data_IF_811694001617
#
_entry.id   IF_811694001617
#
_cell.length_a   1.000
_cell.length_b   1.000
_cell.length_c   1.000
_cell.angle_alpha   90.00
_cell.angle_beta   90.00
_cell.angle_gamma   90.00
#
_symmetry.space_group_name_H-M   'P 1'
#
loop_
_entity.id
_entity.type
_entity.pdbx_description
1 polymer ?
#
# COMPACT_ATOMS: atom_id res chain seq x y z
N UNK A 1 7.92 53.51 28.29
CA UNK A 1 7.46 52.49 29.08
C UNK A 1 6.77 51.42 28.20
N UNK A 2 6.86 50.25 28.04
CA UNK A 2 6.40 48.85 27.93
C UNK A 2 7.84 47.99 27.02
N UNK A 3 8.53 47.94 28.23
CA UNK A 3 9.64 46.94 27.31
C UNK A 3 9.77 45.33 29.09
N UNK A 4 8.57 45.12 29.46
CA UNK A 4 8.58 44.05 30.82
C UNK A 4 7.63 43.49 30.85
N UNK A 5 6.90 42.58 29.19
CA UNK A 5 6.09 41.62 29.04
C UNK A 5 6.79 40.55 28.53
N UNK A 6 7.58 40.42 27.72
CA UNK A 6 8.07 39.33 26.91
C UNK A 6 9.52 38.39 27.65
N UNK A 7 9.85 38.53 28.53
CA UNK A 7 10.83 38.16 29.78
C UNK A 7 9.94 37.10 30.33
N UNK A 8 8.80 37.03 30.45
CA UNK A 8 8.03 36.07 31.62
C UNK A 8 7.29 35.32 30.90
N UNK A 9 7.69 34.93 29.81
CA UNK A 9 7.14 33.49 29.38
C UNK A 9 8.19 32.52 28.85
N UNK A 10 9.52 32.53 29.11
CA UNK A 10 10.81 32.14 29.00
C UNK A 10 11.12 31.23 30.50
N UNK A 11 10.18 31.63 31.41
CA UNK A 11 10.90 30.61 32.82
C UNK A 11 10.29 29.73 33.76
N UNK A 12 9.20 29.66 32.64
CA UNK A 12 8.38 28.82 33.43
C UNK A 12 8.32 27.02 32.97
N UNK A 13 9.04 26.63 32.06
CA UNK A 13 9.39 25.20 31.83
C UNK A 13 10.63 23.96 31.74
N UNK A 14 10.89 24.89 32.83
CA UNK A 14 11.98 23.56 33.74
C UNK A 14 11.70 23.60 35.62
N UNK A 15 10.77 22.39 35.06
CA UNK A 15 10.33 21.75 36.48
C UNK A 15 8.99 21.03 36.30
N UNK A 16 8.66 19.93 35.68
CA UNK A 16 7.76 18.71 36.13
C UNK A 16 8.71 17.32 36.02
N UNK A 17 9.39 17.13 37.37
CA UNK A 17 9.99 15.95 37.80
C UNK A 17 9.41 14.86 37.42
N UNK A 18 9.97 14.27 36.63
CA UNK A 18 9.12 12.81 36.08
C UNK A 18 9.32 11.88 37.75
N UNK A 19 8.48 11.73 38.19
CA UNK A 19 8.02 10.58 39.08
C UNK A 19 7.36 9.00 38.51
N UNK A 20 9.34 8.51 37.96
CA UNK A 20 8.68 6.93 37.42
C UNK A 20 8.42 6.22 38.68
N UNK A 21 6.66 5.60 38.48
CA UNK A 21 6.49 4.89 39.51
C UNK A 21 6.95 3.23 38.36
N UNK A 22 7.68 2.90 38.59
CA UNK A 22 8.04 1.46 38.34
C UNK A 22 6.35 0.32 37.74
N UNK A 23 6.55 0.34 36.69
CA UNK A 23 5.47 -0.87 36.47
C UNK A 23 5.99 -2.49 36.92
N UNK A 24 5.13 -2.90 37.17
CA UNK A 24 5.56 -4.31 37.77
C UNK A 24 5.99 -5.09 36.36
N UNK A 25 6.96 -5.79 36.22
CA UNK A 25 6.86 -6.49 35.02
C UNK A 25 6.25 -7.81 34.69
N UNK A 26 4.92 -7.37 34.13
CA UNK A 26 3.92 -7.90 33.68
C UNK A 26 4.43 -8.67 32.01
N UNK A 27 4.65 -9.91 31.89
CA UNK A 27 4.66 -11.09 31.11
C UNK A 27 5.16 -10.36 29.34
N UNK A 28 5.72 -10.78 29.16
CA UNK A 28 6.26 -11.13 27.54
C UNK A 28 4.91 -11.06 26.94
N UNK A 29 5.03 -10.00 25.69
CA UNK A 29 4.26 -9.61 24.49
C UNK A 29 2.90 -11.04 24.22
N UNK A 30 1.88 -10.60 24.77
CA UNK A 30 1.12 -11.73 24.78
C UNK A 30 0.09 -11.29 23.02
N UNK A 31 0.51 -10.12 22.63
CA UNK A 31 -0.15 -9.55 21.60
C UNK A 31 0.62 -9.72 20.53
N UNK A 32 1.77 -10.57 20.41
CA UNK A 32 2.60 -11.05 19.59
C UNK A 32 2.54 -12.58 19.02
N UNK A 33 1.86 -13.24 19.93
CA UNK A 33 1.44 -14.93 19.69
C UNK A 33 0.07 -14.64 18.84
N UNK A 34 0.00 -15.12 17.54
CA UNK A 34 -0.71 -15.21 16.24
C UNK A 34 -1.18 -16.86 16.63
N UNK A 35 -1.87 -17.12 17.28
CA UNK A 35 -2.05 -18.32 18.02
C UNK A 35 -3.47 -18.33 17.82
N UNK A 36 -4.40 -17.78 17.72
CA UNK A 36 -5.91 -17.41 17.24
C UNK A 36 -7.01 -18.52 16.63
N UNK A 37 -8.06 -18.79 16.45
CA UNK A 37 -8.72 -19.61 15.77
C UNK A 37 -10.12 -18.92 15.61
N UNK A 38 -10.59 -18.54 14.41
CA UNK A 38 -12.52 -18.53 14.38
C UNK A 38 -12.73 -20.05 12.99
N UNK A 39 -13.84 -19.94 13.60
CA UNK A 39 -14.48 -21.23 12.77
C UNK A 39 -15.71 -21.62 12.86
N UNK A 40 -16.40 -21.36 11.91
CA UNK A 40 -18.22 -21.93 12.03
C UNK A 40 -18.68 -22.48 10.82
N UNK A 41 -19.96 -22.47 9.89
CA UNK A 41 -20.22 -22.69 9.36
C UNK A 41 -21.74 -21.60 8.64
N UNK A 42 -21.90 -21.23 7.11
CA UNK A 42 -22.52 -20.27 6.93
C UNK A 42 -23.70 -21.20 5.85
N UNK A 43 -24.87 -20.65 6.03
CA UNK A 43 -25.82 -21.27 5.48
C UNK A 43 -27.37 -20.31 5.56
N UNK A 44 -27.92 -20.54 4.32
CA UNK A 44 -28.74 -19.45 3.41
C UNK A 44 -29.83 -19.89 4.98
N UNK A 45 -30.55 -18.46 5.33
CA UNK A 45 -31.29 -18.49 6.12
C UNK A 45 -32.64 -18.84 6.18
N UNK A 46 -33.13 -18.74 4.81
CA UNK A 46 -34.54 -19.59 4.67
C UNK A 46 -34.44 -20.77 4.30
N UNK A 47 -33.30 -21.45 3.60
CA UNK A 47 -33.61 -22.63 2.99
C UNK A 47 -32.69 -23.72 3.63
N UNK A 48 -31.86 -23.45 4.45
CA UNK A 48 -30.73 -24.29 5.35
C UNK A 48 -29.52 -24.18 4.60
N UNK A 49 -29.55 -24.19 3.27
CA UNK A 49 -28.60 -25.34 2.81
C UNK A 49 -27.19 -24.38 3.15
N UNK A 50 -25.88 -25.42 2.82
CA UNK A 50 -24.58 -24.64 3.06
C UNK A 50 -24.42 -23.55 1.95
N UNK A 51 -23.57 -22.20 2.37
CA UNK A 51 -23.56 -21.21 1.45
C UNK A 51 -21.65 -21.09 0.53
N UNK A 52 -21.52 -21.98 -0.55
CA UNK A 52 -20.11 -22.47 -0.56
C UNK A 52 -19.29 -20.66 -0.95
N UNK A 53 -18.06 -20.35 -0.62
CA UNK A 53 -17.35 -19.19 -1.42
C UNK A 53 -17.83 -18.29 -0.96
N UNK A 54 -18.63 -17.85 0.23
CA UNK A 54 -19.14 -16.96 0.61
C UNK A 54 -17.97 -16.33 1.75
N UNK A 55 -17.42 -15.22 1.81
CA UNK A 55 -16.36 -14.23 2.19
C UNK A 55 -16.34 -14.02 3.09
N UNK A 56 -15.57 -14.25 4.37
CA UNK A 56 -15.79 -14.51 5.44
C UNK A 56 -14.64 -13.25 5.89
N UNK A 57 -14.58 -12.05 6.59
CA UNK A 57 -13.52 -11.71 6.60
C UNK A 57 -13.38 -10.58 8.20
N UNK A 58 -12.34 -10.87 8.86
CA UNK A 58 -11.54 -10.20 10.65
C UNK A 58 -11.23 -9.34 10.25
N UNK A 59 -12.07 -8.38 10.43
CA UNK A 59 -11.23 -6.94 10.63
C UNK A 59 -10.54 -6.22 12.21
N UNK A 60 -10.12 -5.77 12.39
CA UNK A 60 -9.79 -4.99 13.25
C UNK A 60 -10.23 -3.19 13.39
N UNK A 61 -11.01 -2.66 13.87
CA UNK A 61 -11.04 -1.50 14.03
C UNK A 61 -10.04 -0.80 14.78
N UNK A 62 -9.03 0.37 13.98
CA UNK A 62 -7.79 0.70 14.33
C UNK A 62 -8.11 1.95 15.35
N UNK A 63 -7.40 2.55 16.28
CA UNK A 63 -7.73 3.65 17.04
C UNK A 63 -8.21 5.04 16.17
N UNK A 64 -7.80 5.16 14.83
CA UNK A 64 -8.41 6.49 13.94
C UNK A 64 -9.87 6.17 13.30
N UNK A 65 -10.34 5.19 14.43
CA UNK A 65 -12.21 4.61 13.70
C UNK A 65 -11.95 3.49 12.55
N UNK A 66 -10.95 3.25 11.62
CA UNK A 66 -10.88 2.74 10.35
C UNK A 66 -10.66 1.36 10.73
N UNK A 67 -11.42 0.50 9.82
CA UNK A 67 -11.27 -0.96 9.68
C UNK A 67 -10.51 -1.60 8.88
N UNK A 68 -9.41 -2.53 9.74
CA UNK A 68 -8.03 -2.83 8.79
C UNK A 68 -8.39 -4.28 8.69
N UNK A 69 -8.28 -4.98 7.73
CA UNK A 69 -8.41 -6.29 7.33
C UNK A 69 -7.27 -6.92 8.13
N UNK A 70 -7.60 -7.75 8.87
CA UNK A 70 -6.46 -9.10 9.32
C UNK A 70 -6.32 -10.25 8.97
N UNK A 71 -7.12 -11.09 8.55
CA UNK A 71 -7.25 -12.04 7.92
C UNK A 71 -8.53 -12.37 7.11
N UNK A 72 -8.48 -13.34 6.38
CA UNK A 72 -10.04 -13.37 5.57
C UNK A 72 -9.83 -15.07 4.93
N UNK A 73 -10.98 -15.70 5.00
CA UNK A 73 -10.99 -16.89 4.00
C UNK A 73 -12.51 -16.86 2.85
N UNK A 74 -12.31 -18.09 2.46
CA UNK A 74 -13.89 -18.20 2.10
C UNK A 74 -14.64 -19.93 2.31
N UNK A 75 -15.46 -19.72 2.70
CA UNK A 75 -16.33 -20.89 2.63
C UNK A 75 -16.26 -21.99 2.05
N UNK A 76 -16.19 -23.47 2.41
CA UNK A 76 -15.36 -24.47 1.44
C UNK A 76 -17.22 -24.60 0.92
N UNK A 77 -17.16 -26.13 0.28
CA UNK A 77 -18.34 -26.38 -0.39
C UNK A 77 -19.77 -26.83 0.72
N UNK A 78 -19.64 -27.31 1.66
CA UNK A 78 -20.32 -27.73 2.88
C UNK A 78 -20.60 -26.72 3.98
N UNK A 79 -20.09 -24.93 3.48
CA UNK A 79 -20.34 -23.98 3.82
C UNK A 79 -19.39 -23.83 5.28
N UNK A 80 -18.58 -24.53 5.30
CA UNK A 80 -17.50 -24.32 6.96
C UNK A 80 -16.34 -23.35 6.16
N UNK A 81 -16.12 -22.38 7.26
CA UNK A 81 -14.73 -21.61 6.99
C UNK A 81 -13.80 -22.10 8.56
N UNK A 82 -12.67 -21.60 8.40
CA UNK A 82 -11.47 -22.28 9.71
C UNK A 82 -10.35 -21.23 9.02
N UNK A 83 -10.21 -19.52 10.17
CA UNK A 83 -9.52 -18.94 10.25
C UNK A 83 -8.23 -18.98 10.77
N UNK A 84 -7.30 -19.13 11.16
CA UNK A 84 -6.39 -19.75 11.68
C UNK A 84 -5.15 -18.54 11.83
N UNK A 85 -4.21 -18.27 12.87
CA UNK A 85 -2.85 -17.32 12.87
C UNK A 85 -3.52 -16.38 14.02
N UNK A 86 -4.81 -15.63 14.06
CA UNK A 86 -4.98 -15.00 14.22
C UNK A 86 -4.45 -14.24 15.33
N UNK A 87 -4.28 -12.89 15.61
CA UNK A 87 -3.45 -12.03 16.59
C UNK A 87 -4.29 -11.99 17.97
N UNK A 88 -4.29 -12.18 19.30
CA UNK A 88 -4.87 -11.99 19.97
C UNK A 88 -5.31 -10.32 20.28
N UNK A 89 -6.77 -10.33 20.82
CA UNK A 89 -7.23 -8.89 20.71
C UNK A 89 -9.38 -9.43 20.10
N UNK A 90 -9.70 -7.78 19.98
CA UNK A 90 -11.28 -7.84 19.51
C UNK A 90 -11.18 -7.69 18.38
N UNK A 91 -12.24 -7.77 17.51
CA UNK A 91 -12.19 -7.92 16.25
C UNK A 91 -13.56 -7.96 15.23
N UNK A 92 -14.22 -7.65 14.54
CA UNK A 92 -15.23 -7.74 13.56
C UNK A 92 -15.17 -9.16 12.73
N UNK A 93 -15.82 -9.98 12.43
CA UNK A 93 -16.30 -10.52 11.83
C UNK A 93 -17.31 -9.71 10.69
N UNK A 94 -17.18 -10.14 9.54
CA UNK A 94 -17.61 -9.50 8.13
C UNK A 94 -18.31 -11.08 7.34
N UNK A 95 -19.12 -11.08 7.15
CA UNK A 95 -19.50 -12.30 6.03
C UNK A 95 -21.10 -11.58 5.06
N UNK A 96 -19.64 -11.44 4.15
CA UNK A 96 -20.80 -11.74 2.46
C UNK A 96 -20.87 -12.30 1.68
N UNK A 97 -22.10 -12.77 1.03
CA UNK A 97 -22.01 -13.56 0.17
C UNK A 97 -23.62 -13.08 -0.86
N UNK A 98 -23.13 -13.38 -2.24
CA UNK A 98 -23.77 -12.41 -3.22
C UNK A 98 -25.40 -12.72 -3.18
N UNK A 99 -25.76 -11.60 -3.18
CA UNK A 99 -27.35 -11.30 -2.77
C UNK A 99 -28.06 -11.53 -1.54
N UNK A 100 -27.00 -11.29 -0.94
CA UNK A 100 -27.34 -11.37 1.07
C UNK A 100 -26.97 -9.63 1.49
N UNK A 101 -27.89 -9.77 2.49
CA UNK A 101 -27.22 -8.89 3.62
C UNK A 101 -25.87 -9.24 4.04
N UNK A 102 -25.02 -8.37 4.37
CA UNK A 102 -23.26 -8.15 4.76
C UNK A 102 -23.70 -8.36 6.55
N UNK A 103 -23.29 -9.85 7.00
CA UNK A 103 -23.34 -10.30 8.41
C UNK A 103 -22.36 -10.04 8.98
N UNK A 104 -22.62 -8.82 10.42
CA UNK A 104 -21.35 -8.06 11.21
C UNK A 104 -21.46 -9.02 12.42
N UNK A 105 -20.40 -9.23 12.81
CA UNK A 105 -20.26 -10.03 14.70
C UNK A 105 -18.78 -8.95 15.59
N UNK A 106 -19.12 -9.01 16.35
CA UNK A 106 -17.67 -8.41 17.33
C UNK A 106 -17.15 -9.84 17.90
N UNK A 107 -16.03 -10.07 18.07
CA UNK A 107 -15.42 -11.64 18.23
C UNK A 107 -14.29 -11.18 19.68
N UNK A 108 -13.86 -11.81 20.23
CA UNK A 108 -12.74 -11.54 20.74
C UNK A 108 -12.09 -12.60 21.19
N UNK A 109 -10.66 -12.27 21.02
CA UNK A 109 -9.54 -13.87 21.07
C UNK A 109 -8.99 -13.65 22.34
N UNK A 110 -8.61 -14.13 23.16
CA UNK A 110 -7.48 -13.99 24.40
C UNK A 110 -7.67 -15.19 24.86
N UNK A 111 -6.57 -15.54 25.59
CA UNK A 111 -6.28 -16.41 26.27
C UNK A 111 -6.42 -16.18 27.42
N UNK A 112 -6.78 -17.15 28.81
CA UNK A 112 -6.68 -18.32 28.26
C UNK A 112 -7.62 -18.86 27.93
N UNK A 113 -9.14 -18.48 28.28
CA UNK A 113 -10.22 -19.02 27.69
C UNK A 113 -10.56 -18.84 26.17
N UNK A 114 -9.96 -18.08 25.62
CA UNK A 114 -11.00 -17.82 24.22
C UNK A 114 -9.50 -17.97 22.99
N UNK A 115 -8.88 -19.09 22.63
CA UNK A 115 -7.56 -19.04 21.68
C UNK A 115 -8.21 -19.64 20.46
N UNK A 116 -9.51 -20.82 20.61
CA UNK A 116 -10.29 -20.44 19.58
C UNK A 116 -11.86 -20.46 19.95
N UNK A 117 -12.74 -19.77 18.52
CA UNK A 117 -14.23 -19.21 18.83
C UNK A 117 -14.72 -20.03 17.76
N UNK A 118 -15.65 -20.65 18.27
CA UNK A 118 -16.55 -21.02 17.15
C UNK A 118 -18.36 -20.23 17.16
N UNK A 119 -18.06 -19.66 15.70
CA UNK A 119 -19.49 -18.75 15.48
C UNK A 119 -20.72 -19.70 15.15
N UNK A 120 -20.54 -20.85 15.45
CA UNK A 120 -21.45 -22.22 15.31
C UNK A 120 -22.10 -21.46 13.42
N UNK A 121 -23.53 -22.37 13.55
CA UNK A 121 -23.96 -21.68 11.76
C UNK A 121 -24.84 -20.20 11.90
N UNK A 122 -24.05 -19.94 11.00
CA UNK A 122 -24.32 -18.15 10.29
C UNK A 122 -25.22 -18.51 9.75
N UNK A 123 -26.61 -17.75 9.70
CA UNK A 123 -27.54 -17.83 8.63
C UNK A 123 -27.34 -16.43 8.10
N UNK A 124 -27.35 -16.19 6.40
CA UNK A 124 -26.90 -15.15 5.65
C UNK A 124 -28.72 -14.97 5.59
N UNK A 125 -29.23 -13.35 5.51
CA UNK A 125 -30.40 -12.89 4.85
C UNK A 125 -30.70 -12.64 3.58
N UNK A 126 -31.23 -13.44 2.71
CA UNK A 126 -31.23 -12.26 1.16
C UNK A 126 -31.56 -11.17 1.37
N UNK A 127 -30.93 -10.51 0.43
CA UNK A 127 -31.10 -8.65 0.39
C UNK A 127 -32.33 -8.66 -0.83
N UNK A 128 -33.61 -8.45 -0.52
CA UNK A 128 -33.81 -8.10 -1.81
C UNK A 128 -34.18 -6.55 -2.18
N UNK A 129 -33.24 -6.13 -2.08
CA UNK A 129 -33.38 -4.52 -2.84
C UNK A 129 -32.29 -4.83 -4.23
N UNK A 130 -31.35 -5.98 -3.69
CA UNK A 130 -30.09 -5.89 -4.83
C UNK A 130 -31.23 -6.77 -6.04
N UNK A 131 -31.97 -7.50 -5.51
CA UNK A 131 -32.91 -8.43 -6.69
C UNK A 131 -33.26 -7.46 -7.88
N UNK A 132 -34.11 -6.43 -8.04
CA UNK A 132 -34.81 -5.37 -7.98
C UNK A 132 -34.26 -4.32 -8.52
N UNK A 133 -33.37 -3.61 -8.89
CA UNK A 133 -32.39 -2.28 -9.05
C UNK A 133 -31.19 -2.88 -9.36
N UNK A 134 -31.34 -2.62 -10.99
CA UNK A 134 -29.95 -2.37 -11.95
C UNK A 134 -30.16 -0.65 -11.74
N UNK A 135 -29.62 -0.24 -10.49
CA UNK A 135 -29.18 1.46 -10.98
C UNK A 135 -28.55 2.20 -9.31
N UNK A 136 -28.28 1.38 -8.63
CA UNK A 136 -27.57 1.72 -7.24
C UNK A 136 -26.05 1.93 -7.18
N UNK A 137 -25.78 3.13 -7.03
CA UNK A 137 -23.98 3.49 -6.68
C UNK A 137 -23.75 2.52 -5.44
N UNK A 138 -23.50 1.57 -5.67
CA UNK A 138 -23.13 0.80 -4.03
C UNK A 138 -21.80 1.53 -4.03
N UNK A 139 -21.74 1.73 -2.59
CA UNK A 139 -20.96 1.59 -1.76
C UNK A 139 -19.25 1.02 -1.64
N UNK A 140 -18.47 1.15 -2.19
CA UNK A 140 -17.34 -0.08 -2.60
C UNK A 140 -16.78 -0.39 -0.80
N UNK A 141 -16.38 -1.60 -1.37
CA UNK A 141 -15.89 -2.68 0.36
C UNK A 141 -14.81 -1.88 0.56
N UNK A 142 -13.64 -1.44 1.37
CA UNK A 142 -12.31 -1.51 1.69
C UNK A 142 -11.57 -2.50 1.19
N UNK A 143 -11.93 -4.09 1.32
CA UNK A 143 -11.13 -5.24 0.64
C UNK A 143 -12.40 -6.26 0.51
N UNK A 144 -11.98 -7.09 -0.28
CA UNK A 144 -12.53 -8.22 -0.76
C UNK A 144 -11.93 -9.62 -1.42
N UNK A 145 -12.24 -10.54 -0.72
CA UNK A 145 -11.72 -11.78 -1.62
C UNK A 145 -12.19 -12.69 -2.28
N UNK A 146 -11.34 -12.77 -3.57
CA UNK A 146 -12.34 -13.42 -4.18
C UNK A 146 -11.64 -14.94 -4.70
N UNK A 147 -12.51 -16.12 -5.10
CA UNK A 147 -11.62 -17.08 -5.59
C UNK A 147 -10.13 -17.09 -6.25
N UNK A 148 -9.91 -16.08 -7.00
CA UNK A 148 -8.49 -16.33 -7.49
C UNK A 148 -7.67 -14.73 -7.46
N UNK A 149 -7.97 -13.98 -6.09
CA UNK A 149 -7.51 -12.51 -5.87
C UNK A 149 -8.02 -12.11 -4.45
N UNK A 150 -6.88 -11.43 -3.74
CA UNK A 150 -7.32 -10.65 -2.95
C UNK A 150 -7.64 -8.89 -3.51
N UNK A 151 -8.97 -8.07 -3.06
CA UNK A 151 -8.78 -6.79 -4.05
C UNK A 151 -8.70 -5.94 -2.96
N UNK A 152 -7.59 -5.08 -3.27
CA UNK A 152 -7.88 -3.54 -1.81
C UNK A 152 -7.89 -2.67 -2.80
N UNK A 153 -9.45 -1.94 -1.87
CA UNK A 153 -9.80 -0.70 -2.70
C UNK A 153 -9.00 0.66 -2.07
N UNK A 154 -8.57 1.16 -3.12
CA UNK A 154 -8.12 2.37 -2.48
C UNK A 154 -8.70 3.54 -2.30
N UNK A 155 -9.81 4.10 -2.86
CA UNK A 155 -10.64 5.11 -2.12
C UNK A 155 -11.06 5.27 -0.99
N UNK A 156 -10.78 4.12 -0.33
CA UNK A 156 -11.33 3.87 1.48
C UNK A 156 -10.06 3.92 2.26
N UNK A 157 -9.05 4.36 1.63
CA UNK A 157 -7.67 4.51 2.61
C UNK A 157 -7.47 5.83 2.39
N UNK A 158 -7.58 6.56 3.92
CA UNK A 158 -7.25 8.26 3.72
C UNK A 158 -5.96 8.52 4.05
N UNK A 159 -4.63 7.24 3.94
CA UNK A 159 -3.62 7.40 4.12
C UNK A 159 -2.82 7.48 2.06
N UNK A 160 -3.72 6.93 1.80
CA UNK A 160 -3.46 6.56 0.15
C UNK A 160 -3.97 8.49 -0.36
N UNK A 161 -4.08 9.93 0.18
CA UNK A 161 -4.25 11.00 -0.20
C UNK A 161 -3.16 11.32 -0.61
N UNK A 162 -2.76 11.55 -1.65
CA UNK A 162 -1.54 12.48 -2.32
C UNK A 162 0.18 12.21 -1.94
N UNK A 163 0.07 10.41 -2.17
CA UNK A 163 0.73 9.59 -2.31
C UNK A 163 1.56 8.70 -3.81
N UNK A 164 2.18 8.05 -3.43
CA UNK A 164 2.23 6.98 -4.99
C UNK A 164 1.40 5.69 -4.38
N UNK A 165 1.82 4.86 -6.05
CA UNK A 165 1.34 3.58 -5.49
C UNK A 165 2.01 2.26 -4.46
N UNK A 166 3.60 3.11 -4.52
CA UNK A 166 4.44 2.48 -3.27
C UNK A 166 3.75 2.52 -2.59
N UNK A 167 3.34 3.79 -2.05
CA UNK A 167 2.47 3.79 -0.54
C UNK A 167 1.44 3.65 -0.29
N UNK A 168 0.51 2.78 -1.36
CA UNK A 168 -0.48 2.04 -1.38
C UNK A 168 0.14 0.41 -1.16
N UNK A 169 0.77 0.46 -2.06
CA UNK A 169 2.01 -1.58 -1.59
C UNK A 169 2.11 -1.68 -0.34
N UNK A 170 2.59 -0.31 0.48
CA UNK A 170 3.46 -0.42 2.16
C UNK A 170 2.23 -1.07 3.05
N UNK A 171 1.20 -0.12 2.38
CA UNK A 171 -0.26 -0.65 3.51
C UNK A 171 -1.10 -1.63 2.92
N UNK A 172 -0.71 -2.95 1.74
CA UNK A 172 -1.38 -3.96 1.72
C UNK A 172 -0.82 -5.04 2.42
N UNK A 173 -1.41 -5.86 3.16
CA UNK A 173 -1.02 -6.96 4.04
C UNK A 173 -0.49 -8.00 3.18
N UNK A 174 1.20 -8.50 3.36
CA UNK A 174 1.53 -9.78 2.63
C UNK A 174 2.33 -9.04 1.67
N UNK A 175 2.08 -7.63 1.28
CA UNK A 175 3.05 -6.81 0.10
C UNK A 175 4.36 -6.30 1.03
N UNK A 176 5.32 -6.19 0.60
CA UNK A 176 6.80 -5.88 1.08
C UNK A 176 7.26 -4.67 0.05
N UNK A 177 7.67 -3.58 0.26
CA UNK A 177 8.77 -3.00 -0.53
C UNK A 177 10.26 -3.18 -0.17
N UNK A 178 10.92 -3.10 -0.83
CA UNK A 178 12.26 -3.53 -0.68
C UNK A 178 13.29 -1.91 -0.75
N UNK A 179 14.28 -1.82 -0.34
CA UNK A 179 15.25 -0.83 -0.17
C UNK A 179 15.48 0.10 -1.84
N UNK A 180 15.33 -0.99 -2.96
CA UNK A 180 15.40 -0.62 -4.37
C UNK A 180 13.79 -0.27 -5.08
N UNK A 181 12.80 -0.11 -3.97
CA UNK A 181 11.50 0.09 -4.86
C UNK A 181 11.01 -0.83 -5.04
N UNK A 182 11.00 -2.22 -5.48
CA UNK A 182 10.69 -3.59 -5.91
C UNK A 182 9.44 -4.01 -4.86
N UNK A 183 8.03 -4.07 -5.23
CA UNK A 183 7.46 -5.54 -4.62
C UNK A 183 8.20 -6.68 -4.55
N UNK A 184 7.66 -7.17 -3.25
CA UNK A 184 7.66 -8.70 -2.69
C UNK A 184 6.21 -8.82 -2.00
N UNK A 185 6.12 -10.14 -2.32
CA UNK A 185 4.70 -10.48 -1.68
C UNK A 185 5.32 -11.72 -1.50
N UNK A 186 4.79 -11.97 -0.03
CA UNK A 186 5.28 -12.88 0.64
C UNK A 186 6.87 -13.77 0.62
N UNK A 187 7.77 -12.20 1.26
CA UNK A 187 9.00 -12.61 0.85
C UNK A 187 9.62 -13.18 -0.74
N UNK A 188 8.79 -13.36 -1.76
CA UNK A 188 9.19 -13.61 -2.71
C UNK A 188 8.79 -12.63 -4.05
N UNK A 189 9.92 -12.23 -4.48
CA UNK A 189 9.90 -10.92 -5.97
C UNK A 189 8.64 -11.25 -6.92
N UNK A 190 7.66 -10.48 -6.83
CA UNK A 190 6.20 -10.04 -7.19
C UNK A 190 6.62 -9.42 -8.74
N UNK A 191 5.43 -10.02 -10.00
CA UNK A 191 5.56 -9.38 -11.18
C UNK A 191 4.04 -8.22 -11.01
N UNK A 192 4.16 -7.08 -11.50
CA UNK A 192 3.71 -5.92 -11.34
C UNK A 192 2.87 -5.57 -12.57
N UNK A 193 1.76 -5.73 -12.40
CA UNK A 193 0.41 -5.56 -13.54
C UNK A 193 0.35 -4.00 -13.32
N UNK A 194 -0.01 -3.05 -14.71
CA UNK A 194 -1.11 -1.89 -14.92
C UNK A 194 -2.16 -2.46 -15.51
N UNK A 195 -3.51 -2.48 -15.25
CA UNK A 195 -4.49 -2.86 -15.66
C UNK A 195 -4.60 -4.26 -16.54
N UNK A 196 -3.91 -4.79 -15.76
CA UNK A 196 -3.82 -6.57 -16.54
C UNK A 196 -2.73 -6.91 -17.16
N UNK A 197 -1.56 -5.79 -17.68
CA UNK A 197 -0.59 -5.76 -18.64
C UNK A 197 0.66 -5.72 -17.64
N UNK A 198 2.00 -6.81 -17.89
CA UNK A 198 2.98 -6.75 -16.87
C UNK A 198 3.97 -4.96 -17.12
N UNK A 199 3.98 -4.69 -15.94
CA UNK A 199 4.82 -3.36 -16.50
C UNK A 199 5.96 -3.14 -15.98
N UNK A 200 6.77 -2.15 -16.61
CA UNK A 200 8.15 -2.15 -16.16
C UNK A 200 8.36 -0.83 -15.47
N UNK A 201 7.43 0.09 -15.15
CA UNK A 201 7.22 1.10 -14.98
C UNK A 201 7.89 1.08 -13.27
N UNK A 202 8.55 2.07 -12.62
CA UNK A 202 8.88 2.18 -11.55
C UNK A 202 7.31 2.29 -10.75
N UNK A 203 6.97 1.78 -9.50
CA UNK A 203 5.41 1.85 -8.96
C UNK A 203 4.85 3.12 -7.99
N UNK A 204 6.37 4.16 -7.87
CA UNK A 204 6.68 5.69 -7.41
C UNK A 204 6.13 6.72 -8.61
N UNK A 205 5.92 6.12 -9.86
CA UNK A 205 5.41 7.15 -11.18
C UNK A 205 3.96 6.96 -10.99
N UNK A 206 3.22 5.80 -10.75
CA UNK A 206 1.76 5.86 -10.46
C UNK A 206 1.37 6.77 -9.67
N UNK A 207 0.68 8.09 -9.19
CA UNK A 207 0.26 7.94 -8.24
C UNK A 207 -1.09 7.78 -7.70
N UNK A 208 -0.93 7.69 -6.45
CA UNK A 208 -2.65 7.32 -5.82
C UNK A 208 -3.66 7.49 -5.80
N UNK A 209 -3.99 8.38 -6.41
CA UNK A 209 -5.71 9.08 -6.53
C UNK A 209 -5.98 8.51 -8.06
N UNK A 210 -5.21 8.43 -8.78
CA UNK A 210 -5.78 7.43 -10.18
C UNK A 210 -6.10 5.85 -10.06
N UNK A 211 -5.44 5.33 -9.07
CA UNK A 211 -5.76 3.82 -8.79
C UNK A 211 -7.10 3.34 -8.06
N UNK A 212 -7.83 2.78 -8.33
CA UNK A 212 -8.88 2.03 -7.90
C UNK A 212 -9.03 0.95 -7.16
N UNK A 213 -8.24 0.18 -7.62
CA UNK A 213 -8.10 -0.73 -6.78
C UNK A 213 -6.41 -1.68 -7.04
N UNK A 214 -6.23 -2.60 -6.04
CA UNK A 214 -4.86 -3.18 -5.87
C UNK A 214 -5.38 -4.60 -6.05
N UNK A 215 -4.71 -5.50 -6.45
CA UNK A 215 -5.49 -7.08 -6.88
C UNK A 215 -3.91 -7.71 -6.29
N UNK A 216 -4.03 -8.67 -5.60
CA UNK A 216 -2.92 -9.78 -5.08
C UNK A 216 -2.91 -11.19 -5.33
N UNK A 217 -2.64 -11.25 -6.45
CA UNK A 217 -2.57 -13.09 -6.60
C UNK A 217 -1.78 -13.84 -6.51
N UNK A 218 -1.58 -14.73 -5.46
CA UNK A 218 -0.65 -15.33 -5.10
C UNK A 218 -0.94 -16.96 -5.11
N UNK A 219 -1.92 -16.79 -6.45
CA UNK A 219 -1.22 -18.23 -6.91
C UNK A 219 -2.16 -17.93 -8.73
N UNK A 220 -1.02 -17.65 -9.37
CA UNK A 220 -1.19 -17.16 -11.39
C UNK A 220 -1.73 -18.20 -11.63
N UNK A 221 -2.70 -18.01 -12.40
CA UNK A 221 -3.63 -19.10 -12.99
C UNK A 221 -2.58 -19.16 -14.54
N UNK A 222 -2.57 -20.18 -15.06
CA UNK A 222 -2.07 -20.24 -16.81
C UNK A 222 -2.30 -18.94 -17.62
N UNK A 223 -2.89 -18.44 -17.72
CA UNK A 223 -3.49 -17.35 -18.01
C UNK A 223 -2.01 -16.16 -17.90
N UNK A 224 -1.31 -15.97 -17.18
CA UNK A 224 -0.47 -15.59 -16.76
C UNK A 224 1.37 -15.86 -16.69
N UNK A 225 1.53 -16.48 -18.28
CA UNK A 225 2.92 -16.91 -18.72
C UNK A 225 3.87 -16.46 -18.50
N UNK A 226 3.86 -14.60 -17.64
CA UNK A 226 5.17 -14.42 -17.56
C UNK A 226 5.90 -14.64 -16.05
N UNK A 227 4.81 -14.67 -14.80
CA UNK A 227 5.01 -14.15 -13.60
C UNK A 227 6.46 -15.11 -12.89
N UNK A 228 7.07 -14.16 -11.98
CA UNK A 228 7.95 -14.53 -11.42
C UNK A 228 7.13 -15.87 -10.15
N UNK A 229 8.23 -16.51 -9.70
CA UNK A 229 7.49 -17.96 -8.52
C UNK A 229 7.34 -16.83 -7.57
N UNK A 230 7.07 -15.18 -7.10
CA UNK A 230 6.23 -15.21 -5.81
C UNK A 230 5.08 -13.91 -6.06
N UNK A 231 3.91 -14.57 -7.41
CA UNK A 231 2.68 -13.99 -8.00
C UNK A 231 2.34 -12.98 -8.46
N UNK A 232 1.50 -12.20 -8.59
CA UNK A 232 1.02 -11.26 -9.22
C UNK A 232 0.18 -10.38 -8.09
N UNK A 233 1.02 -8.71 -8.58
CA UNK A 233 0.52 -7.49 -7.95
C UNK A 233 -0.05 -6.55 -8.96
N UNK A 234 -1.60 -6.89 -9.16
CA UNK A 234 -2.19 -5.60 -10.09
C UNK A 234 -2.77 -4.34 -9.40
N UNK A 235 -2.18 -3.72 -10.02
CA UNK A 235 -2.36 -1.84 -9.86
C UNK A 235 -3.76 -1.47 -10.81
N UNK A 236 -5.02 -1.56 -10.35
CA UNK A 236 -6.27 -1.42 -11.29
C UNK A 236 -5.92 -0.16 -11.33
N UNK A 237 -6.36 0.76 -12.77
CA UNK A 237 -6.26 2.32 -12.61
C UNK A 237 -8.11 2.39 -12.73
N UNK A 238 -8.42 3.80 -12.07
CA UNK A 238 -9.67 3.96 -12.23
C UNK A 238 -10.66 4.16 -13.83
N UNK A 239 -11.20 3.40 -14.50
CA UNK A 239 -11.62 3.36 -15.28
C UNK A 239 -12.79 4.69 -15.68
N UNK A 240 -13.02 5.45 -14.78
CA UNK A 240 -13.61 7.11 -14.87
C UNK A 240 -12.44 7.64 -14.90
N UNK A 241 -11.95 8.05 -15.44
CA UNK A 241 -10.78 9.35 -16.04
C UNK A 241 -12.10 10.27 -15.71
N UNK A 242 -12.83 11.11 -14.94
CA UNK A 242 -13.61 12.11 -14.75
C UNK A 242 -13.51 13.13 -16.14
N UNK A 243 -14.18 13.15 -17.03
CA UNK A 243 -13.66 13.75 -18.24
C UNK A 243 -13.32 15.26 -17.89
N UNK A 244 -11.81 15.63 -18.36
CA UNK A 244 -11.55 16.73 -17.43
C UNK A 244 -9.97 17.11 -17.79
N UNK A 245 -9.23 17.60 -16.51
CA UNK A 245 -7.77 17.64 -16.94
C UNK A 245 -7.38 17.60 -15.34
N UNK A 246 -6.65 16.53 -15.18
CA UNK A 246 -5.74 16.24 -14.24
C UNK A 246 -4.06 16.32 -14.20
N UNK A 247 -3.23 16.43 -13.08
CA UNK A 247 -2.20 16.53 -13.02
C UNK A 247 -1.75 17.40 -11.76
N UNK A 248 -0.13 17.08 -11.87
CA UNK A 248 0.56 17.19 -10.63
C UNK A 248 1.75 18.22 -10.98
N UNK A 249 1.96 19.11 -9.97
CA UNK A 249 3.30 19.88 -10.02
C UNK A 249 3.78 19.52 -8.60
N UNK A 250 5.30 19.18 -8.24
CA UNK A 250 6.20 19.08 -8.16
C UNK A 250 7.68 19.88 -7.75
N UNK A 251 7.94 20.50 -6.77
CA UNK A 251 9.00 21.29 -6.68
C UNK A 251 10.10 21.20 -5.62
N UNK A 252 11.08 20.69 -5.27
CA UNK A 252 11.95 20.32 -4.14
C UNK A 252 13.18 21.14 -4.46
N UNK A 253 13.79 21.29 -3.37
CA UNK A 253 15.06 22.21 -3.00
C UNK A 253 15.78 21.03 -1.74
N UNK A 254 16.98 20.89 -2.18
CA UNK A 254 18.10 20.38 -0.81
C UNK A 254 19.21 21.06 -0.62
N UNK A 255 19.91 20.26 -0.27
CA UNK A 255 21.57 20.26 0.42
C UNK A 255 22.45 20.20 -1.32
N UNK A 256 23.89 20.63 -1.57
CA UNK A 256 24.22 20.82 -2.40
C UNK A 256 23.86 21.06 -3.75
N UNK A 257 22.99 22.08 -3.92
CA UNK A 257 22.59 23.18 -4.77
C UNK A 257 21.63 22.11 -5.49
N UNK A 258 20.74 20.85 -4.93
CA UNK A 258 19.73 20.51 -5.58
C UNK A 258 18.55 21.00 -5.57
N UNK A 259 17.95 21.31 -6.88
CA UNK A 259 16.98 21.75 -7.12
C UNK A 259 16.12 20.83 -8.65
N UNK A 260 14.95 20.60 -7.96
CA UNK A 260 14.21 19.23 -9.01
C UNK A 260 12.61 19.99 -8.97
N UNK A 261 12.16 19.89 -10.33
CA UNK A 261 10.68 20.32 -10.39
C UNK A 261 10.00 19.06 -11.87
N UNK A 262 9.05 18.81 -11.52
CA UNK A 262 8.26 18.02 -12.55
C UNK A 262 6.73 18.95 -12.51
N UNK A 263 6.41 18.45 -13.51
CA UNK A 263 4.96 18.68 -13.92
C UNK A 263 4.16 17.51 -14.83
N UNK A 264 3.42 17.07 -14.36
CA UNK A 264 2.15 16.45 -15.25
C UNK A 264 1.05 16.53 -15.74
N UNK A 265 0.83 16.89 -16.64
CA UNK A 265 -0.78 17.02 -16.90
C UNK A 265 -1.54 16.05 -17.85
N UNK A 266 -2.30 16.23 -17.81
CA UNK A 266 -3.19 14.54 -18.38
C UNK A 266 -4.79 15.13 -18.59
N UNK A 267 -5.30 14.85 -19.60
CA UNK A 267 -6.51 15.21 -20.28
C UNK A 267 -7.00 14.40 -20.96
N UNK A 268 -8.03 13.95 -20.32
CA UNK A 268 -9.21 13.01 -21.00
C UNK A 268 -10.47 13.41 -21.12
N UNK A 269 -10.60 13.88 -22.77
CA UNK A 269 -12.06 13.96 -23.15
C UNK A 269 -12.52 13.35 -24.39
N UNK A 270 -13.86 12.71 -24.41
CA UNK A 270 -13.81 12.21 -25.27
C UNK A 270 -13.46 10.83 -25.55
N UNK A 271 -13.13 10.77 -26.57
CA UNK A 271 -12.10 9.47 -27.14
C UNK A 271 -10.62 9.90 -26.89
N UNK A 272 -10.08 11.28 -26.86
CA UNK A 272 -8.88 11.48 -26.87
C UNK A 272 -8.22 11.51 -25.31
N UNK A 273 -7.34 10.90 -25.35
CA UNK A 273 -6.40 10.98 -24.25
C UNK A 273 -5.03 11.56 -24.32
N UNK A 274 -4.53 12.63 -23.45
CA UNK A 274 -3.19 13.22 -24.00
C UNK A 274 -2.67 13.73 -22.78
N UNK A 275 -1.52 12.79 -22.51
CA UNK A 275 -0.99 13.34 -21.67
C UNK A 275 0.68 13.76 -21.62
N UNK A 276 1.05 14.97 -20.42
CA UNK A 276 2.45 15.35 -21.27
C UNK A 276 3.07 15.88 -19.12
N UNK A 277 4.59 15.32 -19.35
CA UNK A 277 5.49 14.97 -18.09
C UNK A 277 6.66 16.07 -18.54
N UNK A 278 7.04 17.10 -17.64
CA UNK A 278 8.58 17.82 -17.84
C UNK A 278 8.46 17.59 -16.58
N UNK A 279 10.36 17.38 -16.16
CA UNK A 279 10.54 17.57 -15.03
C UNK A 279 12.08 17.83 -15.80
N UNK A 280 12.44 19.06 -14.21
CA UNK A 280 14.38 18.96 -14.59
C UNK A 280 14.84 18.55 -12.92
N UNK A 281 15.79 18.36 -13.05
CA UNK A 281 16.48 17.76 -12.05
C UNK A 281 18.04 18.41 -12.42
N UNK A 282 18.57 19.63 -11.10
CA UNK A 282 20.20 19.84 -10.79
C UNK A 282 20.28 19.73 -9.38
N UNK A 283 21.75 19.40 -9.71
CA UNK A 283 22.31 19.06 -8.45
C UNK A 283 23.99 19.48 -8.56
N UNK A 284 24.44 20.30 -7.73
CA UNK A 284 26.20 20.13 -7.57
C UNK A 284 26.50 19.09 -6.71
N UNK A 285 27.57 18.01 -7.52
CA UNK A 285 27.95 17.23 -7.61
C UNK A 285 29.64 17.39 -7.05
N UNK A 286 30.35 17.50 -5.68
CA UNK A 286 31.95 17.82 -5.61
C UNK A 286 32.26 16.51 -4.83
N UNK A 287 33.34 16.46 -5.75
CA UNK A 287 34.18 14.78 -5.33
C UNK A 287 35.71 16.01 -4.88
N UNK A 288 36.28 15.00 -3.51
CA UNK A 288 37.00 15.71 -3.03
C UNK A 288 37.90 14.72 -2.78
N UNK A 289 39.25 14.72 -3.18
CA UNK A 289 40.31 13.26 -3.72
C UNK A 289 41.66 13.74 -3.28
N UNK A 290 41.97 13.62 -2.04
CA UNK A 290 43.82 13.17 -1.72
C UNK A 290 44.44 11.94 -1.55
N UNK A 291 45.82 12.32 -2.02
CA UNK A 291 46.52 11.17 -2.95
C UNK A 291 47.68 11.38 -2.36
N UNK A 292 48.31 10.53 -1.35
CA UNK A 292 49.61 11.01 -0.76
C UNK A 292 50.11 9.39 -1.81
N UNK A 293 51.32 9.91 -2.21
CA UNK A 293 52.30 8.34 -2.27
C UNK A 293 53.95 8.96 -1.91
N UNK A 294 54.19 7.83 -1.35
CA UNK A 294 55.98 8.08 -1.22
C UNK A 294 56.74 6.97 -1.82
N UNK A 295 57.24 7.25 -3.08
CA UNK A 295 58.16 6.46 -3.82
C UNK A 295 59.37 5.85 -3.04
N UNK A 296 59.36 4.30 -3.24
CA UNK A 296 60.45 3.70 -2.16
C UNK A 296 61.67 2.86 -3.06
N UNK A 297 62.95 3.59 -3.10
CA UNK A 297 63.52 2.28 -3.57
C UNK A 297 63.46 0.75 -3.46
N UNK A 298 63.93 -0.15 -3.93
CA UNK A 298 64.05 -1.62 -3.68
C UNK A 298 64.53 -1.66 -2.13
N UNK A 299 65.69 -1.05 -1.80
CA UNK A 299 66.41 -0.91 -0.30
C UNK A 299 64.93 -0.43 0.10
N UNK A 300 64.17 0.03 0.21
CA UNK A 300 63.31 0.46 1.62
C UNK A 300 63.70 2.28 1.69
N UNK A 301 64.80 3.08 0.70
CA UNK A 301 65.16 4.37 0.89
C UNK A 301 63.85 5.06 0.33
N UNK A 302 63.62 6.17 1.05
CA UNK A 302 62.59 7.07 0.12
C UNK A 302 63.58 8.00 -0.99
N UNK A 303 62.82 7.81 -2.00
CA UNK A 303 62.98 8.48 -3.38
C UNK A 303 62.06 10.37 -3.07
N UNK A 304 60.81 9.95 -3.14
CA UNK A 304 60.31 11.08 -2.71
C UNK A 304 59.20 10.91 -2.22
N UNK A 305 58.30 12.26 -2.31
CA UNK A 305 57.08 12.26 -2.24
C UNK A 305 56.24 12.95 -3.02
N UNK A 306 54.59 12.44 -3.08
CA UNK A 306 53.54 12.95 -3.83
C UNK A 306 52.30 13.04 -3.15
N UNK A 307 52.25 14.25 -2.94
CA UNK A 307 50.82 14.96 -2.34
C UNK A 307 49.76 15.30 -3.59
N UNK A 308 48.75 15.25 -4.16
CA UNK A 308 47.84 15.92 -4.80
C UNK A 308 46.56 15.67 -4.00
N UNK A 309 46.07 16.91 -4.08
CA UNK A 309 44.56 17.46 -3.46
C UNK A 309 43.51 17.32 -5.07
N UNK A 310 42.45 17.10 -4.92
CA UNK A 310 41.61 16.87 -5.98
C UNK A 310 40.12 17.34 -5.74
N UNK A 311 40.11 18.73 -6.08
CA UNK A 311 38.59 19.50 -5.75
C UNK A 311 37.73 19.63 -7.13
N UNK A 312 36.85 18.67 -7.49
CA UNK A 312 36.35 18.54 -8.49
C UNK A 312 34.48 19.13 -8.23
N UNK A 313 34.01 19.98 -8.82
CA UNK A 313 33.19 20.68 -9.09
C UNK A 313 32.59 20.35 -10.31
N UNK A 314 31.04 19.33 -10.42
CA UNK A 314 30.56 19.92 -11.67
C UNK A 314 28.69 19.77 -11.16
N UNK A 315 28.39 20.69 -12.08
CA UNK A 315 26.55 20.28 -12.14
C UNK A 315 26.11 19.40 -12.84
N UNK A 316 25.42 18.94 -12.22
CA UNK A 316 24.41 17.94 -13.26
C UNK A 316 23.00 18.21 -13.49
N UNK A 317 22.69 18.89 -14.90
CA UNK A 317 21.38 19.08 -15.15
C UNK A 317 20.79 18.25 -16.00
N UNK A 318 19.44 17.25 -15.81
CA UNK A 318 18.90 16.76 -16.55
C UNK A 318 17.44 17.64 -16.50
N UNK A 319 17.14 17.52 -18.32
CA UNK A 319 15.75 17.29 -18.04
C UNK A 319 15.08 16.36 -19.21
N UNK A 320 13.62 16.03 -18.52
CA UNK A 320 12.88 14.77 -19.51
C UNK A 320 11.17 15.08 -19.74
N UNK A 321 11.52 14.98 -20.72
CA UNK A 321 9.71 15.69 -21.38
C UNK A 321 9.51 14.22 -21.62
N UNK A 322 8.02 13.88 -21.53
CA UNK A 322 6.85 12.93 -22.53
C UNK A 322 5.92 13.35 -22.69
N UNK A 323 5.69 12.92 -23.99
CA UNK A 323 4.09 13.04 -24.70
C UNK A 323 3.65 11.74 -24.98
N UNK A 324 2.37 11.58 -24.42
CA UNK A 324 1.86 10.52 -24.76
C UNK A 324 0.73 11.02 -25.47
N UNK A 325 -0.37 10.35 -26.79
CA UNK A 325 -1.47 10.67 -27.32
C UNK A 325 -2.37 9.12 -27.18
N UNK A 326 -3.21 9.32 -27.00
CA UNK A 326 -4.46 7.68 -26.67
C UNK A 326 -5.65 8.23 -27.35
N UNK A 327 -5.69 7.29 -28.52
CA UNK A 327 -6.76 7.95 -29.55
C UNK A 327 -8.11 6.20 -29.31
N UNK A 328 -9.45 6.68 -28.34
CA UNK A 328 -9.95 5.26 -27.64
C UNK A 328 -10.62 5.48 -29.67
N UNK A 329 -10.78 4.48 -30.38
CA UNK A 329 -11.80 3.89 -31.42
C UNK A 329 -13.19 3.59 -30.60
N UNK A 330 -13.17 2.40 -29.52
CA UNK A 330 -14.20 1.88 -29.01
C UNK A 330 -13.73 1.55 -27.78
N UNK A 331 -14.27 1.08 -26.85
CA UNK A 331 -14.35 0.43 -25.61
C UNK A 331 -13.11 -0.62 -25.46
N UNK A 332 -12.72 -1.36 -26.59
CA UNK A 332 -11.80 -1.88 -26.88
C UNK A 332 -10.54 -2.30 -27.51
N UNK A 333 -10.84 -1.05 -28.53
CA UNK A 333 -9.70 -0.52 -29.16
C UNK A 333 -9.61 0.52 -28.92
N UNK A 334 -7.19 0.80 -28.70
CA UNK A 334 -6.76 2.15 -28.40
C UNK A 334 -5.68 2.14 -29.04
N UNK A 335 -5.58 3.05 -29.56
CA UNK A 335 -3.80 3.48 -30.34
C UNK A 335 -3.93 4.21 -29.52
N UNK A 336 -1.94 4.08 -29.45
CA UNK A 336 -1.14 4.67 -28.07
C UNK A 336 0.32 5.08 -29.04
N UNK A 337 0.52 6.39 -29.15
CA UNK A 337 1.15 7.14 -29.23
C UNK A 337 2.31 7.80 -28.16
#
# INVERSE_FOLDING_TARGET
MKFNQIVLLLAVCLTSSFSSFAQPKANANMSSLKIGRLYGKVIDGPSKQPLAYATVMVMRTLPNGQDSLIEGSLTEDNGEFNIKELPMGAFTVKINYVGNNEFNRKVRISPPNSVEQDLGDIAMIPDAQILSTVEIKAEKVSAMISLEKRVFNVDKNITAAGGTAEDILKNIPSVTIDIDGNAKLRDKGTTIYVDGKPSLMAINQIPSDQIESVEVISNPSAKYEAASTGGIVNIVLKKHRKPGYNGSVSLGIGTMGRYNGAANLNTNEGNWNLSGFYSFNSADVTTNGYLNRTNRNSDGSVINYFNQKTDVNFRNTFHTARLNLDYNLNNRNTFSL
#
